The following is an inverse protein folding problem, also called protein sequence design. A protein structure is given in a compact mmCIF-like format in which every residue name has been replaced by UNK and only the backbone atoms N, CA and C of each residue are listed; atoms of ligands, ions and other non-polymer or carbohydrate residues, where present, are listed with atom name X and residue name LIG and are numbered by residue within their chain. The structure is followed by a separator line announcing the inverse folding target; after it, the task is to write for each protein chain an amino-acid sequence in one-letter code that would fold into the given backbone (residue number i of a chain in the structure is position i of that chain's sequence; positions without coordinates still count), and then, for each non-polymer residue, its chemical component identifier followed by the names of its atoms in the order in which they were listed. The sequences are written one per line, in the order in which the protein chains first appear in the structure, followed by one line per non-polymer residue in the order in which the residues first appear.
data_IF_477272476057
#
_entry.id   IF_477272476057
#
_cell.length_a   1.000
_cell.length_b   1.000
_cell.length_c   1.000
_cell.angle_alpha   90.00
_cell.angle_beta   90.00
_cell.angle_gamma   90.00
#
_symmetry.space_group_name_H-M   'P 1'
#
loop_
_entity.id
_entity.type
_entity.pdbx_description
1 polymer ?
#
# COMPACT_ATOMS: atom_id res chain seq x y z
N UNK A 1 22.32 17.16 34.67
CA UNK A 1 22.69 16.83 33.24
C UNK A 1 21.59 16.13 32.65
N UNK A 2 20.90 16.96 31.49
CA UNK A 2 20.05 16.88 30.90
C UNK A 2 20.40 18.08 29.19
N UNK A 3 21.15 16.98 28.80
CA UNK A 3 22.14 17.97 27.69
C UNK A 3 22.49 16.97 26.36
N UNK A 4 22.11 15.81 26.54
CA UNK A 4 22.83 14.80 25.85
C UNK A 4 21.78 13.93 24.76
N UNK A 5 20.66 14.23 25.29
CA UNK A 5 19.76 13.50 24.21
C UNK A 5 18.74 14.50 23.37
N UNK A 6 18.24 15.62 23.43
CA UNK A 6 18.48 16.51 22.13
C UNK A 6 19.56 16.92 21.45
N UNK A 7 20.84 16.51 21.61
CA UNK A 7 22.00 16.70 20.62
C UNK A 7 22.56 15.44 20.10
N UNK A 8 21.72 14.34 20.14
CA UNK A 8 21.52 12.65 19.33
C UNK A 8 21.46 12.87 17.56
N UNK A 9 22.24 12.97 17.56
CA UNK A 9 22.17 12.88 15.58
C UNK A 9 22.29 11.78 15.09
N UNK A 10 21.19 11.30 14.37
CA UNK A 10 21.21 9.92 13.97
C UNK A 10 21.19 9.72 13.21
N UNK A 11 22.45 8.80 12.52
CA UNK A 11 22.75 8.95 11.11
C UNK A 11 21.86 8.45 10.61
N UNK A 12 20.79 9.37 9.15
CA UNK A 12 20.20 8.22 8.25
C UNK A 12 20.89 7.90 6.76
N UNK A 13 20.70 6.65 6.33
CA UNK A 13 21.27 6.17 5.10
C UNK A 13 19.78 6.23 3.94
N UNK A 14 20.76 7.37 3.20
CA UNK A 14 20.02 7.54 1.84
C UNK A 14 20.94 7.29 0.37
N UNK A 15 20.31 6.31 -0.06
CA UNK A 15 21.49 5.63 -0.99
C UNK A 15 22.83 5.32 -0.45
N UNK A 16 23.98 5.88 -1.00
CA UNK A 16 25.33 5.79 -0.72
C UNK A 16 25.73 6.85 0.21
N UNK A 17 24.98 7.92 0.68
CA UNK A 17 24.96 8.51 2.06
C UNK A 17 24.02 8.74 3.25
N UNK A 18 25.05 9.15 3.82
CA UNK A 18 24.12 9.11 5.39
C UNK A 18 24.15 10.83 6.33
N UNK A 19 23.57 10.85 6.18
CA UNK A 19 22.86 12.57 6.54
C UNK A 19 22.24 12.41 8.01
N UNK A 20 23.01 13.34 8.73
CA UNK A 20 22.35 13.16 10.75
C UNK A 20 21.44 14.21 10.99
N UNK A 21 20.14 13.41 11.05
CA UNK A 21 18.98 13.73 11.63
C UNK A 21 18.81 14.02 13.31
N UNK A 22 17.69 15.29 13.60
CA UNK A 22 17.56 14.71 15.22
C UNK A 22 16.88 13.66 15.30
N UNK A 23 16.65 12.95 16.38
CA UNK A 23 15.62 12.28 16.67
C UNK A 23 14.57 12.09 16.39
N UNK A 24 13.88 13.50 16.91
CA UNK A 24 12.53 14.18 16.37
C UNK A 24 12.04 13.85 14.64
N UNK A 25 13.14 14.46 13.91
CA UNK A 25 13.07 14.53 12.65
C UNK A 25 13.13 13.12 11.89
N UNK A 26 13.75 12.04 12.31
CA UNK A 26 13.65 10.76 12.16
C UNK A 26 12.62 10.05 12.40
N UNK A 27 11.68 10.38 13.74
CA UNK A 27 10.40 9.97 13.61
C UNK A 27 9.27 10.40 12.93
N UNK A 28 9.27 11.83 13.27
CA UNK A 28 8.19 12.69 11.78
C UNK A 28 8.53 11.75 10.34
N UNK A 29 9.61 11.77 10.15
CA UNK A 29 10.19 11.20 8.43
C UNK A 29 9.23 9.75 8.80
N UNK A 30 10.10 8.78 9.24
CA UNK A 30 9.36 7.77 9.46
C UNK A 30 7.48 7.57 9.84
N UNK A 31 6.98 8.29 10.29
CA UNK A 31 5.43 8.20 10.10
C UNK A 31 4.99 9.10 9.31
N UNK A 32 5.74 9.80 8.20
CA UNK A 32 4.91 10.31 7.29
C UNK A 32 5.18 9.43 6.34
N UNK A 33 6.91 8.27 6.29
CA UNK A 33 6.06 7.22 5.10
C UNK A 33 5.64 6.40 5.56
N UNK A 34 5.66 5.96 6.68
CA UNK A 34 4.28 4.76 7.34
C UNK A 34 3.14 5.05 6.79
N UNK A 35 2.44 6.61 7.39
CA UNK A 35 1.40 7.09 6.47
C UNK A 35 0.87 7.01 5.18
N UNK A 36 2.36 7.24 4.68
CA UNK A 36 2.42 7.39 2.75
C UNK A 36 2.22 5.80 2.39
N UNK A 37 2.62 4.40 2.62
CA UNK A 37 2.45 3.09 2.17
C UNK A 37 1.00 3.19 2.67
N UNK A 38 0.28 3.20 4.01
CA UNK A 38 -0.47 2.97 4.10
C UNK A 38 -1.48 3.14 3.44
N UNK A 39 -1.75 4.40 2.58
CA UNK A 39 -2.66 5.09 2.10
C UNK A 39 -2.58 4.18 0.36
N UNK A 40 -0.97 3.95 0.04
CA UNK A 40 -1.09 3.56 -1.50
C UNK A 40 -1.66 2.06 -0.77
N UNK A 41 -1.15 1.44 0.33
CA UNK A 41 -2.40 0.07 0.50
C UNK A 41 -3.64 -0.17 0.14
N UNK A 42 -4.17 1.16 0.70
CA UNK A 42 -5.36 0.91 0.98
C UNK A 42 -6.33 1.95 -0.37
N UNK A 43 -5.19 1.86 -1.20
CA UNK A 43 -6.15 2.33 -2.81
C UNK A 43 -5.26 1.20 -3.67
N UNK A 44 -4.92 0.48 -3.31
CA UNK A 44 -4.19 -0.75 -3.72
C UNK A 44 -5.82 -1.58 -3.90
N UNK A 45 -6.16 -2.02 -2.42
CA UNK A 45 -7.14 -2.97 -1.64
C UNK A 45 -8.73 -2.56 -2.40
N UNK A 46 -8.61 -0.74 -2.35
CA UNK A 46 -10.05 -0.13 -3.46
C UNK A 46 -10.01 -0.63 -4.69
N UNK A 47 -8.81 -0.41 -5.00
CA UNK A 47 -8.97 -0.92 -6.96
C UNK A 47 -9.07 -2.68 -6.81
N UNK A 48 -8.76 -3.61 -6.27
CA UNK A 48 -8.81 -4.91 -6.21
C UNK A 48 -9.95 -5.22 -6.24
N UNK A 49 -10.72 -4.22 -4.95
CA UNK A 49 -12.21 -4.78 -4.64
C UNK A 49 -12.80 -4.08 -5.99
N UNK A 50 -12.71 -2.81 -6.48
CA UNK A 50 -13.52 -2.66 -8.07
C UNK A 50 -13.64 -3.28 -9.11
N UNK A 51 -12.21 -3.91 -9.64
CA UNK A 51 -12.05 -4.88 -9.93
C UNK A 51 -12.63 -6.38 -10.06
N UNK A 52 -12.65 -6.24 -8.76
CA UNK A 52 -13.37 -8.28 -8.63
C UNK A 52 -15.20 -7.56 -9.00
N UNK A 53 -15.69 -7.06 -8.52
CA UNK A 53 -16.78 -6.18 -8.60
C UNK A 53 -16.94 -6.23 -10.16
N UNK A 54 -16.36 -5.34 -10.79
CA UNK A 54 -16.59 -5.53 -12.07
C UNK A 54 -16.51 -6.98 -13.05
N UNK A 55 -15.63 -7.84 -12.71
CA UNK A 55 -15.53 -9.15 -13.02
C UNK A 55 -17.01 -9.98 -12.76
N UNK A 56 -17.02 -9.49 -11.06
CA UNK A 56 -18.43 -10.54 -11.20
C UNK A 56 -19.37 -10.26 -11.77
N UNK A 57 -20.09 -8.43 -12.01
CA UNK A 57 -20.76 -8.26 -13.17
C UNK A 57 -21.20 -8.88 -14.69
N UNK A 58 -19.62 -8.66 -14.91
CA UNK A 58 -19.22 -9.18 -16.39
C UNK A 58 -19.80 -10.89 -16.21
N UNK A 59 -19.40 -11.59 -15.52
CA UNK A 59 -19.44 -12.70 -15.23
C UNK A 59 -21.12 -12.96 -15.30
N UNK A 60 -22.38 -12.65 -14.59
CA UNK A 60 -23.46 -12.32 -14.51
C UNK A 60 -24.23 -11.67 -15.68
N UNK A 61 -23.38 -10.97 -16.81
CA UNK A 61 -23.93 -10.45 -17.74
C UNK A 61 -23.61 -11.30 -18.75
N UNK A 62 -22.43 -12.49 -19.36
CA UNK A 62 -22.32 -13.30 -19.81
C UNK A 62 -23.16 -14.68 -19.60
N UNK A 63 -23.39 -14.91 -18.24
CA UNK A 63 -24.22 -15.99 -17.91
C UNK A 63 -25.53 -15.66 -18.40
N UNK A 64 -25.98 -14.65 -18.37
CA UNK A 64 -27.37 -13.97 -18.76
C UNK A 64 -27.51 -13.47 -20.15
N UNK A 65 -26.69 -13.72 -21.17
CA UNK A 65 -26.75 -13.62 -22.94
C UNK A 65 -26.20 -15.36 -23.15
N UNK A 66 -25.57 -16.18 -22.74
CA UNK A 66 -24.64 -17.33 -23.28
C UNK A 66 -25.20 -18.71 -22.61
N UNK A 67 -26.08 -18.59 -21.33
CA UNK A 67 -26.42 -19.20 -20.11
C UNK A 67 -25.22 -20.01 -20.12
N UNK A 68 -25.63 -21.75 -20.09
CA UNK A 68 -24.54 -22.50 -19.92
C UNK A 68 -24.00 -23.66 -20.83
N UNK A 69 -23.87 -22.83 -22.05
CA UNK A 69 -23.08 -22.93 -23.18
C UNK A 69 -21.60 -22.46 -23.03
N UNK A 70 -21.19 -21.33 -21.87
CA UNK A 70 -19.94 -21.40 -21.26
C UNK A 70 -19.49 -21.49 -19.88
N UNK A 71 -18.68 -22.08 -19.70
CA UNK A 71 -18.06 -22.10 -18.15
C UNK A 71 -16.71 -21.05 -17.51
N UNK A 72 -17.44 -20.58 -16.83
CA UNK A 72 -16.51 -19.25 -16.32
C UNK A 72 -16.00 -19.74 -15.17
N UNK A 73 -16.44 -20.71 -14.48
CA UNK A 73 -15.91 -21.11 -12.98
C UNK A 73 -14.48 -21.81 -13.50
N UNK A 74 -13.79 -21.79 -14.16
CA UNK A 74 -12.09 -22.78 -14.29
C UNK A 74 -11.27 -21.54 -13.74
N UNK A 75 -11.55 -20.18 -13.54
CA UNK A 75 -10.49 -19.04 -13.53
C UNK A 75 -10.53 -18.92 -11.59
N UNK A 76 -11.46 -19.91 -10.86
CA UNK A 76 -11.17 -19.88 -9.46
C UNK A 76 -9.97 -20.77 -8.40
N UNK A 77 -9.48 -20.99 -9.10
CA UNK A 77 -8.09 -21.96 -8.54
C UNK A 77 -7.09 -20.95 -8.55
#
# INVERSE_FOLDING_TARGET
MLADDDSLMIPYQIGDVFISHSQEEMQDMLEEAKKKLQEEIDALESRRESIRQVVADLKVQLYAKFGSTINLEADES
#
